data_IF_324594545061
#
_entry.id   IF_324594545061
#
_cell.length_a   1.000
_cell.length_b   1.000
_cell.length_c   1.000
_cell.angle_alpha   90.00
_cell.angle_beta   90.00
_cell.angle_gamma   90.00
#
_symmetry.space_group_name_H-M   'P 1'
#
loop_
_entity.id
_entity.type
_entity.pdbx_description
1 polymer ?
#
# COMPACT_ATOMS: atom_id res chain seq x y z
N UNK A 1 17.14 10.73 -4.20
CA UNK A 1 16.79 9.06 -4.27
C UNK A 1 16.77 9.16 -5.52
N UNK A 2 17.00 7.63 -6.22
CA UNK A 2 16.54 7.43 -7.93
C UNK A 2 15.27 6.91 -7.96
N UNK A 3 14.37 7.11 -8.76
CA UNK A 3 13.15 6.67 -8.43
C UNK A 3 13.22 5.53 -9.31
N UNK A 4 12.28 4.12 -9.33
CA UNK A 4 12.51 2.66 -9.03
C UNK A 4 12.15 3.08 -10.99
N UNK A 5 12.74 1.98 -11.29
CA UNK A 5 13.23 1.99 -12.79
C UNK A 5 12.54 0.13 -13.48
N UNK A 6 11.58 -0.32 -13.89
CA UNK A 6 11.08 -1.93 -14.44
C UNK A 6 12.39 -2.03 -15.26
N UNK A 7 13.24 -2.97 -14.90
CA UNK A 7 14.01 -3.89 -16.49
C UNK A 7 12.94 -4.61 -17.01
N UNK A 8 11.70 -4.54 -17.33
CA UNK A 8 11.00 -5.31 -18.19
C UNK A 8 11.46 -5.03 -19.43
N UNK A 9 11.17 -5.82 -20.25
CA UNK A 9 11.32 -5.28 -21.48
C UNK A 9 9.85 -5.05 -21.83
N UNK A 10 8.51 -4.70 -21.42
CA UNK A 10 7.85 -4.80 -21.89
C UNK A 10 7.80 -3.03 -21.40
N UNK A 11 7.30 -2.05 -22.66
CA UNK A 11 7.34 -1.11 -22.58
C UNK A 11 6.29 -0.06 -22.06
N UNK A 12 4.80 -0.89 -21.64
CA UNK A 12 3.74 -0.38 -20.29
C UNK A 12 4.40 -0.68 -19.35
N UNK A 13 5.40 -1.87 -18.91
CA UNK A 13 5.72 -2.46 -17.51
C UNK A 13 6.49 -1.56 -17.14
N UNK A 14 7.70 -0.80 -18.28
CA UNK A 14 8.58 0.26 -17.80
C UNK A 14 7.40 1.70 -17.16
N UNK A 15 6.80 2.04 -17.75
CA UNK A 15 5.90 3.43 -16.93
C UNK A 15 5.36 2.71 -15.59
N UNK A 16 4.79 1.27 -15.24
CA UNK A 16 4.24 0.98 -14.40
C UNK A 16 4.44 1.35 -12.94
N UNK A 17 6.03 1.56 -12.58
CA UNK A 17 6.37 2.26 -11.06
C UNK A 17 6.39 3.24 -10.86
N UNK A 18 6.36 4.44 -12.05
CA UNK A 18 6.10 5.84 -11.99
C UNK A 18 5.07 6.38 -12.31
N UNK A 19 3.87 5.65 -12.71
CA UNK A 19 2.17 5.23 -12.26
C UNK A 19 2.14 5.22 -11.04
N UNK A 20 2.34 4.02 -10.36
CA UNK A 20 1.97 4.04 -9.18
C UNK A 20 3.03 5.31 -8.08
N UNK A 21 4.05 5.53 -7.94
CA UNK A 21 4.15 6.63 -7.26
C UNK A 21 3.34 7.70 -7.66
N UNK A 22 2.76 8.04 -8.72
CA UNK A 22 1.93 9.29 -8.27
C UNK A 22 0.52 8.56 -8.38
N UNK A 23 0.34 7.83 -8.44
CA UNK A 23 -0.74 6.97 -7.66
C UNK A 23 -1.12 7.40 -6.85
N UNK A 24 0.02 7.04 -5.78
CA UNK A 24 0.10 6.48 -4.16
C UNK A 24 0.37 8.57 -3.39
N UNK A 25 0.81 9.12 -4.36
CA UNK A 25 1.25 10.59 -3.63
C UNK A 25 -0.61 11.16 -3.69
N UNK A 26 -1.28 10.90 -4.82
CA UNK A 26 -2.78 11.50 -4.98
C UNK A 26 -3.42 10.93 -4.10
N UNK A 27 -3.31 9.44 -3.63
CA UNK A 27 -4.02 9.28 -2.94
C UNK A 27 -3.58 9.43 -1.18
N UNK A 28 -2.73 9.92 -0.68
CA UNK A 28 -2.27 10.73 0.39
C UNK A 28 -3.00 12.06 0.25
N UNK A 29 -2.69 12.95 -0.64
CA UNK A 29 -3.28 13.92 -0.82
C UNK A 29 -4.84 13.70 -0.48
N UNK A 30 -5.12 13.13 -1.29
CA UNK A 30 -6.79 12.82 -0.60
C UNK A 30 -7.08 12.19 0.54
N UNK A 31 -6.56 11.07 1.50
CA UNK A 31 -6.39 11.07 2.11
C UNK A 31 -6.12 12.02 3.52
N UNK A 32 -5.35 12.80 3.53
CA UNK A 32 -5.23 14.32 4.09
C UNK A 32 -6.44 14.87 4.22
N UNK A 33 -7.05 15.45 3.28
CA UNK A 33 -7.93 16.04 2.69
C UNK A 33 -9.20 15.73 3.44
N UNK A 34 -9.42 14.58 3.27
CA UNK A 34 -10.71 13.93 3.47
C UNK A 34 -10.81 13.26 4.94
N UNK A 35 -9.77 13.59 5.56
CA UNK A 35 -9.46 12.72 6.80
C UNK A 35 -9.49 11.49 7.10
N UNK A 36 -9.57 11.22 5.62
CA UNK A 36 -9.36 9.20 5.94
C UNK A 36 -7.82 8.91 6.04
N UNK A 37 -7.81 7.48 6.31
CA UNK A 37 -6.61 7.26 7.21
C UNK A 37 -6.15 6.31 6.16
N UNK A 38 -4.52 7.01 5.41
CA UNK A 38 -3.85 6.42 4.32
C UNK A 38 -2.69 5.33 4.92
N UNK A 39 -2.89 3.87 4.28
CA UNK A 39 -2.94 2.36 4.69
C UNK A 39 -1.96 1.69 3.50
N UNK A 40 -0.58 2.11 3.74
CA UNK A 40 0.75 1.22 2.60
C UNK A 40 0.42 0.18 3.38
N UNK A 41 0.34 -1.19 2.69
CA UNK A 41 0.63 -2.64 2.69
C UNK A 41 1.56 -2.88 1.88
N UNK A 42 2.99 -3.30 2.99
CA UNK A 42 4.12 -3.77 1.98
C UNK A 42 4.09 -5.53 1.71
N UNK A 43 4.33 -6.31 0.55
CA UNK A 43 4.25 -7.46 0.17
C UNK A 43 5.11 -8.40 1.27
N UNK A 44 4.84 -9.09 2.11
CA UNK A 44 5.38 -10.16 2.88
C UNK A 44 5.05 -10.18 4.19
N UNK A 45 4.34 -8.98 4.36
CA UNK A 45 4.25 -8.53 6.26
C UNK A 45 2.94 -9.62 6.08
N UNK A 46 2.92 -10.48 6.82
CA UNK A 46 1.71 -11.27 7.37
C UNK A 46 0.40 -10.28 7.71
N UNK A 47 -0.51 -10.05 7.58
CA UNK A 47 -2.04 -9.60 8.49
C UNK A 47 -1.42 -9.77 9.56
N UNK A 48 -0.56 -8.62 10.93
CA UNK A 48 -1.15 -8.56 12.05
C UNK A 48 -2.06 -9.36 12.75
N UNK A 49 -2.07 -11.16 12.81
CA UNK A 49 -3.31 -12.22 13.03
C UNK A 49 -3.53 -12.03 14.44
N UNK A 50 -3.49 -10.79 14.80
CA UNK A 50 -4.63 -11.05 16.17
C UNK A 50 -6.10 -10.54 15.52
N UNK A 51 -6.75 -11.59 15.30
CA UNK A 51 -8.21 -11.32 14.96
C UNK A 51 -8.41 -10.86 16.36
N UNK A 52 -9.70 -9.51 15.86
CA UNK A 52 -9.97 -8.16 17.05
C UNK A 52 -11.07 -8.81 17.56
N UNK A 53 -11.51 -10.57 16.89
CA UNK A 53 -13.11 -11.21 17.72
C UNK A 53 -11.87 -12.07 18.86
N UNK A 54 -10.90 -12.20 19.08
CA UNK A 54 -9.72 -12.96 19.90
C UNK A 54 -10.39 -12.41 21.26
N UNK A 55 -10.08 -10.95 21.47
CA UNK A 55 -10.20 -10.41 22.66
C UNK A 55 -11.48 -10.08 23.14
N UNK A 56 -12.32 -10.29 22.80
CA UNK A 56 -13.71 -9.92 22.96
C UNK A 56 -14.40 -11.59 23.45
N UNK A 57 -14.59 -12.49 22.87
CA UNK A 57 -14.72 -13.57 23.76
C UNK A 57 -13.56 -14.62 23.72
N UNK A 58 -12.45 -14.19 25.54
CA UNK A 58 -11.83 -15.53 25.83
C UNK A 58 -12.22 -16.46 25.58
N UNK A 59 -10.91 -17.34 25.29
CA UNK A 59 -10.67 -18.53 24.81
C UNK A 59 -11.11 -19.68 26.07
N UNK A 60 -11.83 -20.75 25.71
CA UNK A 60 -12.11 -21.48 26.52
C UNK A 60 -11.25 -22.32 27.46
#
# INVERSE_FOLDING_TARGET
MKAPVSHSKDPELQKVPQALMRASEKARQLAEHTGTPFIVRKPGTPPASKNPLDDLFGKP
#
